data_IF_428188725607
#
_entry.id   IF_428188725607
#
_cell.length_a   1.000
_cell.length_b   1.000
_cell.length_c   1.000
_cell.angle_alpha   90.00
_cell.angle_beta   90.00
_cell.angle_gamma   90.00
#
_symmetry.space_group_name_H-M   'P 1'
#
loop_
_entity.id
_entity.type
_entity.pdbx_description
1 polymer ?
#
# COMPACT_ATOMS: atom_id res chain seq x y z
N UNK A 1 -18.22 10.04 -7.25
CA UNK A 1 -17.80 8.87 -6.66
C UNK A 1 -16.52 8.81 -7.68
N UNK A 2 -15.52 8.07 -7.15
CA UNK A 2 -14.34 7.50 -8.27
C UNK A 2 -14.60 6.34 -8.52
N UNK A 3 -14.57 5.80 -9.46
CA UNK A 3 -14.74 4.47 -9.95
C UNK A 3 -13.01 4.07 -9.57
N UNK A 4 -13.26 2.53 -9.14
CA UNK A 4 -11.79 1.60 -9.00
C UNK A 4 -10.56 2.19 -9.91
N UNK A 5 -10.68 2.22 -11.27
CA UNK A 5 -9.38 2.58 -11.88
C UNK A 5 -8.94 4.36 -12.01
N UNK A 6 -10.12 5.09 -11.26
CA UNK A 6 -9.83 6.83 -10.93
C UNK A 6 -8.56 6.77 -9.72
N UNK A 7 -9.11 5.76 -8.89
CA UNK A 7 -8.47 5.73 -7.70
C UNK A 7 -7.19 5.04 -7.70
N UNK A 8 -6.96 4.23 -8.46
CA UNK A 8 -5.84 3.67 -8.60
C UNK A 8 -4.68 4.55 -9.25
N UNK A 9 -5.99 5.50 -10.55
CA UNK A 9 -4.89 6.61 -11.46
C UNK A 9 -4.42 7.38 -10.08
N UNK A 10 -5.16 8.04 -9.20
CA UNK A 10 -4.92 9.19 -8.26
C UNK A 10 -3.62 8.61 -7.32
N UNK A 11 -3.53 7.29 -6.82
CA UNK A 11 -2.14 6.32 -6.69
C UNK A 11 -1.08 6.65 -6.88
N UNK A 12 -1.15 6.43 -8.21
CA UNK A 12 -0.01 6.39 -9.15
C UNK A 12 0.80 7.89 -9.29
N UNK A 13 -0.32 8.65 -9.51
CA UNK A 13 -0.08 10.39 -9.09
C UNK A 13 0.97 10.43 -7.88
N UNK A 14 0.91 9.61 -6.94
CA UNK A 14 1.45 9.85 -5.08
C UNK A 14 2.48 9.02 -5.20
N UNK A 15 3.08 8.14 -6.74
CA UNK A 15 3.72 7.36 -6.71
C UNK A 15 5.45 8.28 -6.47
N UNK A 16 6.01 8.83 -5.81
CA UNK A 16 6.92 9.59 -5.70
C UNK A 16 8.70 9.07 -5.41
N UNK A 17 9.82 9.49 -6.01
CA UNK A 17 10.82 9.08 -6.05
C UNK A 17 11.88 9.90 -5.35
N UNK A 18 12.35 9.94 -4.38
CA UNK A 18 13.51 10.53 -3.78
C UNK A 18 14.56 9.54 -3.20
N UNK A 19 15.61 10.38 -4.55
CA UNK A 19 16.75 9.53 -4.69
C UNK A 19 16.86 8.02 -5.09
N UNK A 20 17.25 7.38 -4.32
CA UNK A 20 16.85 5.38 -4.40
C UNK A 20 15.75 5.37 -3.86
N UNK A 21 14.90 5.89 -3.16
CA UNK A 21 13.76 5.71 -2.23
C UNK A 21 12.46 5.73 -2.96
N UNK A 22 11.23 4.95 -2.96
CA UNK A 22 10.26 5.57 -3.98
C UNK A 22 9.15 5.63 -2.04
N UNK A 23 8.45 6.17 -2.75
CA UNK A 23 7.12 7.07 -2.44
C UNK A 23 5.91 6.33 -1.96
N UNK A 24 5.42 5.59 -1.51
CA UNK A 24 4.14 5.46 -2.27
C UNK A 24 2.90 4.95 -1.46
N UNK A 25 1.93 5.91 -1.36
CA UNK A 25 1.00 5.99 -0.39
C UNK A 25 -0.87 6.08 -1.09
N UNK A 26 -1.76 5.84 -0.08
CA UNK A 26 -2.60 5.86 -0.82
C UNK A 26 -3.91 7.28 -0.34
N UNK A 27 -4.64 8.12 -1.02
CA UNK A 27 -5.26 9.53 -0.81
C UNK A 27 -6.57 9.10 0.52
N UNK A 28 -6.00 9.35 1.38
CA UNK A 28 -6.91 9.27 2.13
C UNK A 28 -8.31 10.01 2.30
N UNK A 29 -8.50 11.29 1.69
CA UNK A 29 -9.35 11.75 1.26
C UNK A 29 -10.26 11.05 0.21
N UNK A 30 -9.83 9.74 -0.17
CA UNK A 30 -10.87 9.12 -1.14
C UNK A 30 -10.83 8.11 -0.83
N UNK A 31 -10.48 7.41 0.24
CA UNK A 31 -10.78 5.86 0.98
C UNK A 31 -11.43 6.37 1.67
N UNK A 32 -12.70 5.61 2.08
CA UNK A 32 -12.97 5.33 3.70
C UNK A 32 -12.19 4.49 4.46
N UNK A 33 -12.08 4.89 5.67
CA UNK A 33 -11.81 3.47 7.05
C UNK A 33 -12.26 2.34 6.57
N UNK A 34 -11.11 1.71 6.33
CA UNK A 34 -10.90 0.40 6.12
C UNK A 34 -10.24 -1.01 7.33
N UNK A 35 -9.26 0.20 7.73
CA UNK A 35 -8.55 -0.36 9.29
C UNK A 35 -9.64 0.08 11.00
N UNK A 36 -10.39 -0.46 11.20
CA UNK A 36 -11.34 0.00 11.75
C UNK A 36 -10.64 -1.04 13.42
N UNK A 37 -10.65 -2.26 13.46
CA UNK A 37 -10.24 -2.44 14.58
C UNK A 37 -8.85 -3.08 14.98
N UNK A 38 -8.35 -3.29 16.03
CA UNK A 38 -7.21 -3.53 16.57
C UNK A 38 -6.78 -4.94 15.30
N UNK A 39 -7.72 -6.06 15.12
CA UNK A 39 -7.72 -7.23 14.38
C UNK A 39 -7.48 -6.70 12.59
N UNK A 40 -8.36 -5.94 12.37
CA UNK A 40 -7.66 -5.26 11.10
C UNK A 40 -6.51 -5.01 10.95
N UNK A 41 -6.05 -3.84 12.01
CA UNK A 41 -4.02 -4.12 11.72
C UNK A 41 -3.48 -5.38 11.75
N UNK A 42 -4.11 -6.38 12.59
CA UNK A 42 -2.99 -7.39 12.91
C UNK A 42 -3.16 -7.87 11.12
N UNK A 43 -4.03 -7.54 10.49
CA UNK A 43 -4.62 -8.58 8.94
C UNK A 43 -3.41 -7.67 8.32
N UNK A 44 -3.70 -6.42 8.21
CA UNK A 44 -2.85 -5.61 7.68
C UNK A 44 -1.35 -5.45 7.71
N UNK A 45 -0.89 -6.44 8.95
CA UNK A 45 0.57 -6.14 9.23
C UNK A 45 0.91 -7.68 8.73
N UNK A 46 -0.03 -8.78 8.59
CA UNK A 46 0.30 -10.27 8.18
C UNK A 46 0.33 -10.10 6.77
N UNK A 47 -0.09 -9.36 6.21
CA UNK A 47 -0.60 -8.77 4.64
C UNK A 47 0.72 -8.55 4.23
N UNK A 48 1.35 -7.32 4.40
CA UNK A 48 2.67 -6.07 4.85
C UNK A 48 3.90 -7.59 4.68
N UNK A 49 3.39 -8.57 5.57
CA UNK A 49 4.76 -9.26 5.91
C UNK A 49 4.67 -10.36 5.06
N UNK A 50 3.67 -10.42 4.30
CA UNK A 50 3.59 -11.86 3.10
C UNK A 50 3.90 -11.11 2.01
N UNK A 51 3.48 -9.75 1.23
CA UNK A 51 4.09 -9.44 0.07
C UNK A 51 5.39 -9.30 0.30
N UNK A 52 6.16 -8.91 1.30
CA UNK A 52 7.44 -8.67 1.74
C UNK A 52 8.41 -9.98 0.89
N UNK A 53 7.78 -11.20 1.26
CA UNK A 53 8.52 -12.20 1.03
C UNK A 53 7.93 -12.61 -0.47
N UNK A 54 7.15 -12.23 -0.93
CA UNK A 54 6.91 -12.18 -2.51
C UNK A 54 7.36 -11.15 -3.47
N UNK A 55 8.34 -10.18 -2.55
CA UNK A 55 8.95 -8.72 -3.36
C UNK A 55 9.99 -9.18 -3.17
N UNK A 56 10.81 -9.91 -3.17
CA UNK A 56 12.08 -10.42 -1.70
C UNK A 56 13.71 -8.71 -2.32
N UNK A 57 13.29 -8.50 -3.43
CA UNK A 57 14.48 -7.41 -4.19
C UNK A 57 13.75 -5.95 -3.64
N UNK A 58 12.81 -5.61 -3.06
CA UNK A 58 12.21 -4.90 -2.36
C UNK A 58 12.33 -4.96 -0.82
N UNK A 59 12.65 -3.52 -0.36
CA UNK A 59 13.41 -3.33 0.69
C UNK A 59 12.11 -2.34 1.02
N UNK A 60 11.41 -2.82 2.62
CA UNK A 60 10.66 -1.40 3.35
C UNK A 60 11.64 -0.72 4.20
N UNK A 61 12.06 0.68 3.52
CA UNK A 61 12.44 1.16 4.67
C UNK A 61 11.57 1.90 6.08
N UNK A 62 10.22 2.46 5.47
CA UNK A 62 9.57 2.84 6.10
C UNK A 62 8.10 2.25 5.87
N UNK A 63 7.46 1.97 6.66
CA UNK A 63 5.53 2.27 6.87
C UNK A 63 4.83 2.85 7.63
N UNK A 64 3.55 3.19 7.44
CA UNK A 64 2.80 3.36 8.12
C UNK A 64 1.23 3.10 8.06
N UNK A 65 0.56 2.48 8.49
CA UNK A 65 -1.30 2.40 8.57
C UNK A 65 -1.56 2.88 9.08
N UNK A 66 -2.43 3.34 8.51
CA UNK A 66 -3.61 4.33 9.25
C UNK A 66 -5.13 3.81 8.92
N UNK A 67 -6.02 4.38 9.77
CA UNK A 67 -7.26 3.92 9.08
C UNK A 67 -7.84 3.61 7.53
N UNK A 68 -7.54 5.13 7.16
CA UNK A 68 -7.73 5.03 6.06
C UNK A 68 -6.61 5.55 4.86
N UNK A 69 -5.36 5.42 5.41
CA UNK A 69 -4.58 4.89 4.59
C UNK A 69 -3.55 4.51 4.55
N UNK A 70 -2.43 4.37 3.66
CA UNK A 70 -1.31 3.52 3.73
C UNK A 70 0.08 4.15 3.18
N UNK A 71 1.03 4.07 3.87
CA UNK A 71 2.29 4.97 3.82
C UNK A 71 3.64 3.94 3.56
N UNK A 72 4.24 3.73 2.70
CA UNK A 72 5.84 2.89 2.54
C UNK A 72 6.38 3.78 1.51
N UNK A 73 7.76 3.47 1.95
CA UNK A 73 8.89 4.08 1.60
C UNK A 73 9.78 2.85 1.43
N UNK A 74 9.71 2.75 0.32
CA UNK A 74 11.08 1.38 -0.07
C UNK A 74 12.09 1.40 -0.75
N UNK A 75 12.67 0.86 -0.94
CA UNK A 75 14.10 0.93 -1.54
C UNK A 75 14.11 -0.24 -2.89
N UNK A 76 14.00 -0.12 -4.30
CA UNK A 76 14.29 -0.74 -5.21
C UNK A 76 13.91 -0.64 -6.62
N UNK A 77 13.59 -1.53 -7.56
CA UNK A 77 12.91 -1.33 -8.95
C UNK A 77 11.96 -0.59 -8.84
N UNK A 78 11.45 0.63 -9.73
CA UNK A 78 10.26 1.11 -9.61
C UNK A 78 8.98 -0.17 -10.19
N UNK A 79 9.33 -0.94 -10.49
CA UNK A 79 8.07 -2.14 -11.21
C UNK A 79 8.33 -2.87 -10.27
N UNK A 80 9.00 -3.39 -9.20
CA UNK A 80 8.83 -4.45 -8.32
C UNK A 80 8.04 -3.78 -7.23
N UNK A 81 8.90 -2.45 -6.72
CA UNK A 81 8.05 -1.35 -5.71
C UNK A 81 6.75 -0.92 -6.30
N UNK A 82 6.18 -0.88 -7.09
CA UNK A 82 4.94 -0.68 -7.38
C UNK A 82 4.28 -1.53 -7.62
N UNK A 83 4.72 -2.98 -7.88
CA UNK A 83 4.20 -4.93 -8.13
C UNK A 83 3.79 -4.57 -6.13
N UNK A 84 4.96 -4.64 -5.18
CA UNK A 84 4.77 -5.29 -4.22
C UNK A 84 3.63 -3.86 -3.57
N UNK A 85 3.13 -2.83 -3.67
CA UNK A 85 2.22 -2.15 -3.34
C UNK A 85 0.69 -1.99 -3.82
N UNK A 86 0.68 -2.63 -4.89
CA UNK A 86 -0.51 -3.04 -5.69
C UNK A 86 -1.27 -4.47 -5.08
N UNK A 87 -0.30 -5.53 -4.80
CA UNK A 87 -0.32 -6.60 -4.12
C UNK A 87 -1.06 -6.65 -2.65
N UNK A 88 -0.42 -5.76 -2.19
CA UNK A 88 -0.91 -5.31 -0.37
C UNK A 88 -2.19 -4.86 -0.98
N UNK A 89 -2.65 -3.67 -1.92
CA UNK A 89 -3.41 -3.40 -1.56
C UNK A 89 -5.19 -4.34 -1.94
N UNK A 90 -4.32 -4.91 -3.42
CA UNK A 90 -5.01 -5.86 -3.60
C UNK A 90 -5.89 -7.40 -2.48
N UNK A 91 -5.00 -7.68 -1.63
CA UNK A 91 -4.83 -8.69 -0.61
C UNK A 91 -5.70 -7.77 0.73
N UNK A 92 -5.60 -6.70 0.52
CA UNK A 92 -5.98 -6.12 2.33
C UNK A 92 -7.54 -6.12 1.37
N UNK A 93 -7.75 -5.47 0.49
CA UNK A 93 -9.29 -5.42 -0.34
C UNK A 93 -10.11 -6.84 0.11
N UNK A 94 -9.35 -7.98 -0.57
CA UNK A 94 -10.13 -9.34 -0.47
C UNK A 94 -9.81 -9.44 0.75
N UNK A 95 -9.14 -9.30 1.99
CA UNK A 95 -9.46 -10.14 3.18
C UNK A 95 -10.25 -9.16 4.02
N UNK A 96 -10.63 -8.12 4.46
CA UNK A 96 -10.96 -7.17 4.69
C UNK A 96 -12.12 -6.72 4.55
N UNK A 97 -13.07 -7.20 2.98
CA UNK A 97 -13.87 -7.52 2.32
C UNK A 97 -14.14 -5.85 2.14
N UNK A 98 -13.36 -4.79 2.10
CA UNK A 98 -13.47 -3.37 1.59
C UNK A 98 -13.67 -3.10 0.24
#
# INVERSE_FOLDING_TARGET
MLTFAEKERECERIFEKSGPFWHLYTDGRIMEDFLCTEEDFKIAMTALAVVTVLFNKVRIITFELMSNHIHLILNGEAEDCMGLFERLKARLKRILKT
#
